data_IF_186672929971
#
_entry.id   IF_186672929971
#
_cell.length_a   1.000
_cell.length_b   1.000
_cell.length_c   1.000
_cell.angle_alpha   90.00
_cell.angle_beta   90.00
_cell.angle_gamma   90.00
#
_symmetry.space_group_name_H-M   'P 1'
#
loop_
_entity.id
_entity.type
_entity.pdbx_description
1 polymer ?
#
# COMPACT_ATOMS: atom_id res chain seq x y z
N UNK A 1 -10.85 6.40 -8.67
CA UNK A 1 -10.79 5.84 -7.34
C UNK A 1 -9.15 6.16 -6.70
N UNK A 2 -8.27 6.83 -7.74
CA UNK A 2 -6.97 6.38 -6.69
C UNK A 2 -7.30 7.93 -5.99
N UNK A 3 -7.65 9.17 -6.81
CA UNK A 3 -7.92 10.45 -5.91
C UNK A 3 -8.54 10.26 -4.14
N UNK A 4 -9.35 9.13 -4.47
CA UNK A 4 -10.25 8.63 -3.13
C UNK A 4 -9.54 8.40 -2.06
N UNK A 5 -9.05 7.10 -2.37
CA UNK A 5 -7.76 6.49 -2.28
C UNK A 5 -6.31 7.05 -1.22
N UNK A 6 -6.46 7.78 -2.03
CA UNK A 6 -5.25 8.80 -1.56
C UNK A 6 -5.48 10.01 -0.84
N UNK A 7 -6.95 10.50 -0.48
CA UNK A 7 -7.51 11.29 0.10
C UNK A 7 -7.74 10.82 1.58
N UNK A 8 -7.15 10.32 2.35
CA UNK A 8 -6.75 10.36 3.69
C UNK A 8 -5.22 10.74 4.48
N UNK A 9 -5.57 11.06 5.45
CA UNK A 9 -4.01 11.40 6.30
C UNK A 9 -3.67 10.32 6.49
N UNK A 10 -3.69 9.07 6.73
CA UNK A 10 -3.14 8.11 6.75
C UNK A 10 -2.36 7.01 5.77
N UNK A 11 -1.62 6.41 5.92
CA UNK A 11 -1.11 5.56 4.88
C UNK A 11 -0.26 4.14 5.15
N UNK A 12 -0.84 3.31 5.93
CA UNK A 12 -0.10 2.57 6.61
C UNK A 12 0.12 1.16 5.52
N UNK A 13 -1.35 0.80 5.29
CA UNK A 13 -1.12 -0.80 3.85
C UNK A 13 -2.06 -0.22 3.02
N UNK A 14 -2.25 -0.51 1.63
CA UNK A 14 -3.33 -0.35 1.19
C UNK A 14 -3.20 -2.28 0.29
N UNK A 15 -4.44 -2.55 -0.21
CA UNK A 15 -4.56 -3.57 -1.24
C UNK A 15 -5.30 -2.94 -2.26
N UNK A 16 -4.53 -3.80 -3.76
CA UNK A 16 -5.43 -4.25 -5.32
C UNK A 16 -6.03 -5.48 -5.29
N UNK A 17 -7.11 -5.70 -5.43
CA UNK A 17 -7.59 -6.83 -6.37
C UNK A 17 -7.71 -6.55 -8.00
N UNK A 18 -7.41 -6.98 -8.93
CA UNK A 18 -7.52 -7.12 -10.52
C UNK A 18 -6.88 -8.17 -11.39
N UNK A 19 -6.99 -8.58 -12.12
CA UNK A 19 -6.41 -9.85 -13.22
C UNK A 19 -6.11 -9.06 -13.88
N UNK A 20 -5.82 -7.93 -13.84
CA UNK A 20 -4.79 -7.17 -15.08
C UNK A 20 -3.46 -6.38 -14.20
N UNK A 21 -2.46 -7.15 -14.58
CA UNK A 21 -1.23 -6.37 -14.03
C UNK A 21 -0.90 -5.12 -14.34
N UNK A 22 -1.01 -4.82 -15.43
CA UNK A 22 -0.72 -3.42 -16.14
C UNK A 22 -0.97 -2.92 -14.62
N UNK A 23 -2.21 -3.24 -14.87
CA UNK A 23 -3.29 -1.71 -13.37
C UNK A 23 -2.93 -2.08 -12.19
N UNK A 24 -2.57 -3.68 -11.81
CA UNK A 24 -1.96 -3.80 -10.98
C UNK A 24 -0.70 -2.70 -10.26
N UNK A 25 0.31 -2.63 -10.99
CA UNK A 25 1.60 -2.04 -11.08
C UNK A 25 1.14 -0.53 -11.51
N UNK A 26 0.14 -0.27 -11.90
CA UNK A 26 0.29 1.08 -11.86
C UNK A 26 -0.90 2.16 -10.34
N UNK A 27 -1.49 1.00 -10.28
CA UNK A 27 -2.33 1.46 -9.03
C UNK A 27 -1.43 1.10 -7.80
N UNK A 28 -0.75 0.27 -7.84
CA UNK A 28 0.34 -0.14 -6.80
C UNK A 28 1.68 1.06 -6.27
N UNK A 29 1.87 1.79 -7.44
CA UNK A 29 2.87 2.63 -7.51
C UNK A 29 2.37 3.92 -7.44
N UNK A 30 0.71 4.41 -7.45
CA UNK A 30 0.26 5.70 -7.23
C UNK A 30 -0.65 5.72 -6.17
N UNK A 31 -0.52 4.64 -5.63
CA UNK A 31 -0.83 4.91 -3.83
C UNK A 31 -0.28 5.21 -3.44
N UNK A 32 -0.29 6.15 -1.96
CA UNK A 32 0.30 6.63 -0.67
C UNK A 32 0.25 5.76 0.45
N UNK A 33 1.01 4.62 -0.09
CA UNK A 33 0.82 3.78 1.56
C UNK A 33 2.14 3.29 1.33
N UNK A 34 2.23 2.66 2.65
CA UNK A 34 3.93 2.23 3.20
C UNK A 34 4.11 1.06 2.75
N UNK A 35 2.81 -0.25 2.74
CA UNK A 35 2.99 -1.21 2.42
C UNK A 35 1.39 -1.09 1.59
N UNK A 36 1.74 -1.95 0.14
CA UNK A 36 0.81 -2.12 -1.00
C UNK A 36 1.02 -3.64 -1.08
N UNK A 37 -0.49 -4.48 -0.81
CA UNK A 37 -0.95 -5.76 -1.40
C UNK A 37 -1.34 -6.33 -2.84
N UNK A 38 -0.94 -6.99 -3.35
CA UNK A 38 -2.30 -7.32 -5.05
C UNK A 38 -2.30 -8.54 -4.87
N UNK A 39 -3.77 -8.41 -5.06
CA UNK A 39 -4.89 -9.74 -4.83
C UNK A 39 -4.47 -10.17 -3.76
N UNK A 40 -3.95 -9.57 -2.68
CA UNK A 40 -3.94 -10.24 -1.13
C UNK A 40 -4.42 -9.30 0.05
N UNK A 41 -4.81 -9.38 1.37
CA UNK A 41 -4.68 -9.00 2.11
C UNK A 41 -4.02 -9.16 3.76
N UNK A 42 -3.43 -8.16 4.46
CA UNK A 42 -2.50 -8.81 5.17
C UNK A 42 -1.31 -9.86 5.43
N UNK A 43 -0.75 -9.88 4.13
CA UNK A 43 0.44 -10.86 4.30
C UNK A 43 1.50 -10.19 4.65
N UNK A 44 2.18 -10.23 5.66
CA UNK A 44 3.26 -9.81 6.51
C UNK A 44 4.25 -10.40 6.36
N UNK A 45 5.06 -10.15 6.07
CA UNK A 45 6.70 -11.10 5.97
C UNK A 45 7.79 -10.23 7.08
N UNK A 46 8.34 -10.83 8.16
CA UNK A 46 9.50 -10.37 9.22
C UNK A 46 10.32 -9.74 7.90
N UNK A 47 10.48 -10.18 6.61
CA UNK A 47 11.95 -10.31 5.52
C UNK A 47 11.34 -9.06 4.65
N UNK A 48 10.03 -8.52 4.87
CA UNK A 48 9.22 -7.22 3.81
C UNK A 48 9.61 -5.73 4.99
N UNK A 49 9.82 -5.18 4.92
CA UNK A 49 9.63 -3.97 5.38
C UNK A 49 8.45 -3.33 5.98
N UNK A 50 7.92 -3.41 6.97
CA UNK A 50 6.52 -2.73 7.35
C UNK A 50 6.44 -1.30 7.92
N UNK A 51 5.61 -0.38 6.87
CA UNK A 51 5.44 0.87 7.36
C UNK A 51 4.99 1.74 7.12
N UNK A 52 4.37 2.68 7.58
CA UNK A 52 3.82 4.00 7.14
C UNK A 52 4.09 5.05 6.52
N UNK A 53 2.87 5.92 5.80
CA UNK A 53 3.20 6.99 4.94
C UNK A 53 2.38 8.22 5.85
N UNK A 54 2.70 9.25 5.96
CA UNK A 54 1.90 10.79 6.27
C UNK A 54 1.59 10.15 7.77
N UNK A 55 0.88 10.20 8.48
CA UNK A 55 0.49 10.07 10.24
C UNK A 55 0.42 8.59 10.69
N UNK A 56 0.86 7.74 9.25
CA UNK A 56 0.77 6.53 9.91
C UNK A 56 1.97 5.77 10.31
N UNK A 57 3.24 6.54 10.54
CA UNK A 57 4.23 6.68 11.19
C UNK A 57 5.66 7.06 10.47
N UNK A 58 6.43 6.95 10.81
CA UNK A 58 8.04 7.54 10.67
C UNK A 58 9.19 6.69 10.59
N UNK A 59 9.38 5.83 9.57
CA UNK A 59 10.30 4.78 9.59
C UNK A 59 9.83 3.52 9.10
N UNK A 60 10.73 2.55 9.67
CA UNK A 60 10.29 1.10 8.81
C UNK A 60 10.17 0.12 9.64
N UNK A 61 10.16 -0.92 9.88
CA UNK A 61 10.25 -1.87 10.97
C UNK A 61 10.80 -3.09 10.01
N UNK A 62 11.61 -3.92 10.35
CA UNK A 62 12.38 -5.16 9.94
C UNK A 62 12.51 -6.57 10.59
#
# INVERSE_FOLDING_TARGET
VLPRANKTVYGLAASVFTKDIDKAITVANSIRAGTVWVNCYHAVCLQAPFGGFKESGIGREW
#
